data_IF_345399504177
#
_entry.id   IF_345399504177
#
_cell.length_a   1.000
_cell.length_b   1.000
_cell.length_c   1.000
_cell.angle_alpha   90.00
_cell.angle_beta   90.00
_cell.angle_gamma   90.00
#
_symmetry.space_group_name_H-M   'P 1'
#
loop_
_entity.id
_entity.type
_entity.pdbx_description
1 polymer ?
#
# COMPACT_ATOMS: atom_id res chain seq x y z
N UNK A 1 -14.94 -6.46 -3.71
CA UNK A 1 -14.31 -5.00 -3.54
C UNK A 1 -14.61 -4.03 -2.18
N UNK A 2 -15.91 -3.64 -2.54
CA UNK A 2 -16.84 -2.99 -1.43
C UNK A 2 -16.62 -3.17 0.08
N UNK A 3 -16.59 -4.67 -0.09
CA UNK A 3 -16.87 -5.28 1.97
C UNK A 3 -14.58 -4.91 2.02
N UNK A 4 -13.46 -4.66 1.40
CA UNK A 4 -12.42 -5.03 1.70
C UNK A 4 -11.71 -3.48 1.61
N UNK A 5 -12.74 -2.22 0.86
CA UNK A 5 -12.22 -1.57 0.62
C UNK A 5 -12.62 -0.32 1.89
N UNK A 6 -14.22 -0.43 2.04
CA UNK A 6 -14.86 0.64 2.65
C UNK A 6 -15.06 -0.38 4.28
N UNK A 7 -15.54 -1.43 4.05
CA UNK A 7 -15.70 -2.58 4.72
C UNK A 7 -14.66 -3.36 6.10
N UNK A 8 -13.70 -2.52 5.07
CA UNK A 8 -12.23 -3.22 6.06
C UNK A 8 -12.39 -4.69 7.07
N UNK A 9 -12.76 -5.26 5.73
CA UNK A 9 -13.10 -6.87 6.22
C UNK A 9 -11.24 -7.53 6.56
N UNK A 10 -10.64 -7.28 5.50
CA UNK A 10 -9.43 -7.84 6.08
C UNK A 10 -8.51 -6.96 6.69
N UNK A 11 -8.72 -5.94 7.78
CA UNK A 11 -8.01 -5.72 8.48
C UNK A 11 -8.88 -6.16 9.89
N UNK A 12 -9.80 -6.45 9.75
CA UNK A 12 -10.91 -6.89 10.94
C UNK A 12 -10.76 -8.35 10.66
N UNK A 13 -9.76 -9.17 9.97
CA UNK A 13 -9.34 -10.38 10.34
C UNK A 13 -8.55 -10.32 11.90
N UNK A 14 -7.97 -8.98 12.66
CA UNK A 14 -7.58 -8.46 13.87
C UNK A 14 -8.67 -7.64 14.49
N UNK A 15 -9.89 -8.27 15.07
CA UNK A 15 -10.91 -7.59 15.66
C UNK A 15 -10.42 -5.90 16.29
N UNK A 16 -9.79 -6.12 17.35
CA UNK A 16 -9.53 -4.85 18.07
C UNK A 16 -8.85 -3.37 17.72
N UNK A 17 -7.79 -4.36 16.88
CA UNK A 17 -6.76 -3.14 15.69
C UNK A 17 -7.52 -3.02 14.61
N UNK A 18 -8.34 -4.14 14.08
CA UNK A 18 -9.50 -3.61 13.09
C UNK A 18 -10.45 -2.37 13.74
N UNK A 19 -10.84 -2.38 14.37
CA UNK A 19 -11.83 -1.31 14.99
C UNK A 19 -11.28 0.19 14.96
N UNK A 20 -10.02 0.00 16.14
CA UNK A 20 -9.34 0.54 15.89
C UNK A 20 -8.90 1.47 14.88
N UNK A 21 -8.59 1.17 13.34
CA UNK A 21 -7.97 1.69 12.59
C UNK A 21 -9.11 1.90 11.57
N UNK A 22 -10.70 1.34 11.51
CA UNK A 22 -11.77 1.71 11.36
C UNK A 22 -12.07 2.87 11.93
N UNK A 23 -11.95 3.57 13.11
CA UNK A 23 -12.80 4.44 13.72
C UNK A 23 -11.87 5.99 13.55
N UNK A 24 -10.58 5.35 12.98
CA UNK A 24 -9.34 6.57 12.90
C UNK A 24 -10.29 6.58 10.97
N UNK A 25 -10.09 6.00 10.34
CA UNK A 25 -10.24 5.93 8.76
C UNK A 25 -11.80 6.37 8.72
N UNK A 26 -12.86 6.41 9.03
CA UNK A 26 -14.49 6.91 8.69
C UNK A 26 -14.21 7.79 9.38
N UNK A 27 -13.20 8.68 10.93
CA UNK A 27 -13.19 9.87 11.13
C UNK A 27 -12.31 10.93 10.43
N UNK A 28 -11.66 10.21 9.46
CA UNK A 28 -10.76 10.97 8.86
C UNK A 28 -11.73 11.43 7.52
N UNK A 29 -12.86 10.60 7.32
CA UNK A 29 -13.41 10.37 5.64
C UNK A 29 -14.86 12.04 6.28
N UNK A 30 -14.81 11.71 7.44
CA UNK A 30 -16.12 12.90 7.91
C UNK A 30 -15.39 14.21 8.21
N UNK A 31 -13.99 14.29 8.73
CA UNK A 31 -13.32 15.60 9.69
C UNK A 31 -12.61 16.20 8.05
N UNK A 32 -12.57 15.35 6.81
CA UNK A 32 -12.25 16.41 5.45
C UNK A 32 -13.28 16.72 5.07
N UNK A 33 -14.58 16.50 4.92
CA UNK A 33 -15.44 17.34 4.63
C UNK A 33 -15.59 18.63 5.42
N UNK A 34 -15.11 18.76 6.57
CA UNK A 34 -14.86 19.96 7.11
C UNK A 34 -13.64 20.60 6.95
N UNK A 35 -12.49 19.47 6.64
CA UNK A 35 -11.05 20.50 5.94
C UNK A 35 -11.24 21.08 4.52
N UNK A 36 -12.28 20.37 3.81
CA UNK A 36 -12.45 21.23 2.53
C UNK A 36 -13.43 22.34 2.39
N UNK A 37 -14.56 22.69 3.66
CA UNK A 37 -15.25 24.35 4.24
C UNK A 37 -14.20 24.57 4.55
N UNK A 38 -13.14 24.37 5.33
CA UNK A 38 -11.94 25.06 5.86
C UNK A 38 -11.42 26.10 4.74
N UNK A 39 -10.97 25.37 3.58
CA UNK A 39 -10.09 25.86 2.65
C UNK A 39 -10.35 26.63 1.95
N UNK A 40 -11.99 26.44 1.65
CA UNK A 40 -12.99 27.57 0.91
C UNK A 40 -13.10 28.35 1.49
N UNK A 41 -13.41 28.84 2.59
CA UNK A 41 -13.80 29.79 3.81
C UNK A 41 -11.91 30.55 3.71
N UNK A 42 -11.01 29.63 3.97
CA UNK A 42 -9.82 30.90 3.73
C UNK A 42 -9.50 31.53 2.56
N UNK A 43 -9.77 30.57 1.49
CA UNK A 43 -10.23 31.51 -0.34
C UNK A 43 -10.37 32.40 -0.38
N UNK A 44 -12.23 32.02 -0.03
CA UNK A 44 -12.78 33.21 0.00
C UNK A 44 -13.22 34.53 0.67
N UNK A 45 -12.54 34.09 2.19
CA UNK A 45 -13.36 35.49 2.92
C UNK A 45 -14.42 35.21 3.77
N UNK A 46 -15.41 33.91 3.50
CA UNK A 46 -16.70 33.35 3.88
C UNK A 46 -15.92 32.86 5.45
N UNK A 47 -17.38 32.65 6.08
CA UNK A 47 -17.59 31.87 7.20
C UNK A 47 -18.58 30.81 7.26
N UNK A 48 -17.76 29.45 7.50
CA UNK A 48 -19.00 28.52 7.51
C UNK A 48 -19.66 28.37 5.78
N UNK A 49 -19.16 28.53 4.65
CA UNK A 49 -19.56 28.77 3.24
C UNK A 49 -20.71 27.28 3.24
N UNK A 50 -20.50 26.42 4.39
CA UNK A 50 -21.70 25.32 3.81
C UNK A 50 -22.65 24.92 4.98
N UNK A 51 -23.16 25.96 5.78
CA UNK A 51 -23.89 26.34 6.67
C UNK A 51 -25.39 26.44 6.10
N UNK A 52 -25.52 26.93 4.62
CA UNK A 52 -26.42 26.38 3.56
C UNK A 52 -27.34 25.31 4.03
N UNK A 53 -26.53 24.23 4.56
CA UNK A 53 -27.04 23.05 4.29
C UNK A 53 -28.20 22.42 5.56
N UNK A 54 -27.95 23.68 6.48
CA UNK A 54 -28.73 23.62 7.97
C UNK A 54 -28.87 22.63 8.47
N UNK A 55 -29.67 21.66 8.74
CA UNK A 55 -29.61 20.39 9.53
C UNK A 55 -28.14 19.51 9.66
N UNK A 56 -28.18 19.24 7.96
CA UNK A 56 -27.12 17.91 7.33
C UNK A 56 -25.71 18.79 8.27
N UNK A 57 -25.51 20.17 7.89
CA UNK A 57 -24.35 21.14 8.23
C UNK A 57 -23.75 21.10 9.86
N UNK A 58 -24.92 20.86 10.72
CA UNK A 58 -25.19 20.48 12.20
C UNK A 58 -24.99 19.17 12.01
N UNK A 59 -24.84 17.89 11.77
CA UNK A 59 -24.69 17.12 11.71
C UNK A 59 -23.30 16.66 11.32
N UNK A 60 -22.80 17.28 10.38
CA UNK A 60 -21.28 17.28 9.70
C UNK A 60 -20.54 17.86 11.04
N UNK A 61 -20.89 18.44 11.18
CA UNK A 61 -19.59 19.58 12.53
C UNK A 61 -19.74 18.45 13.85
N UNK A 62 -21.30 18.04 14.31
CA UNK A 62 -21.24 17.16 15.45
C UNK A 62 -20.71 16.04 15.08
N UNK A 63 -20.86 15.31 14.15
CA UNK A 63 -19.89 13.74 13.79
C UNK A 63 -18.54 14.28 13.73
N UNK A 64 -17.67 15.19 13.19
CA UNK A 64 -16.46 15.83 13.17
C UNK A 64 -15.99 15.96 14.52
N UNK A 65 -16.62 17.23 15.88
CA UNK A 65 -16.33 16.98 16.43
C UNK A 65 -16.20 15.94 17.21
N UNK A 66 -16.69 14.81 17.81
CA UNK A 66 -16.96 13.75 18.27
C UNK A 66 -15.84 12.58 17.42
N UNK A 67 -15.51 12.46 16.26
CA UNK A 67 -14.35 11.93 15.62
C UNK A 67 -13.36 12.68 16.13
N UNK A 68 -12.81 13.69 15.80
CA UNK A 68 -11.96 14.45 16.13
C UNK A 68 -11.07 14.09 17.61
N UNK A 69 -11.92 13.44 18.78
CA UNK A 69 -11.76 13.15 20.21
C UNK A 69 -11.66 11.25 19.88
N UNK A 70 -12.25 11.04 19.17
CA UNK A 70 -11.99 9.64 18.79
C UNK A 70 -10.85 9.30 18.50
N UNK A 71 -10.44 10.20 17.12
CA UNK A 71 -9.17 9.63 16.39
C UNK A 71 -8.19 10.41 17.49
N UNK A 72 -8.20 11.31 18.34
CA UNK A 72 -7.15 11.54 18.98
C UNK A 72 -6.62 10.59 20.17
N UNK A 73 -7.53 9.73 21.12
CA UNK A 73 -7.68 8.56 21.32
C UNK A 73 -7.13 7.64 20.95
N UNK A 74 -7.14 7.17 20.00
CA UNK A 74 -6.75 6.00 19.28
C UNK A 74 -5.40 6.00 18.46
N UNK A 75 -4.93 7.66 18.13
CA UNK A 75 -3.60 7.89 17.00
C UNK A 75 -2.68 7.73 19.38
N UNK A 76 -3.28 8.69 19.92
CA UNK A 76 -2.27 8.01 21.13
C UNK A 76 -2.15 6.53 21.73
N UNK A 77 -2.79 5.99 21.46
CA UNK A 77 -2.92 4.63 21.16
C UNK A 77 -1.88 4.01 20.37
N UNK A 78 -2.03 4.57 19.36
CA UNK A 78 -1.33 3.83 18.41
C UNK A 78 0.23 3.79 18.55
N UNK A 79 0.43 5.30 19.29
CA UNK A 79 1.90 5.39 19.32
C UNK A 79 2.49 5.21 20.72
N UNK A 80 1.23 4.51 21.52
CA UNK A 80 1.96 4.16 23.14
C UNK A 80 2.35 2.48 22.25
N UNK A 81 1.21 1.86 21.28
CA UNK A 81 1.53 0.93 21.19
C UNK A 81 2.81 0.63 20.20
N UNK A 82 3.32 1.35 19.47
CA UNK A 82 4.57 1.65 18.78
C UNK A 82 5.66 1.90 19.60
N UNK A 83 5.50 2.59 20.68
CA UNK A 83 6.80 3.12 21.43
C UNK A 83 6.80 2.13 22.43
N UNK A 84 6.15 1.75 23.19
CA UNK A 84 5.89 0.65 24.15
C UNK A 84 5.44 -0.69 24.24
N UNK A 85 5.20 -1.38 22.81
CA UNK A 85 4.86 -2.91 22.41
C UNK A 85 6.03 -3.39 21.89
N UNK A 86 6.88 -4.22 21.89
CA UNK A 86 7.50 -4.72 20.75
C UNK A 86 7.28 -6.12 20.03
N UNK A 87 6.63 -4.91 19.03
CA UNK A 87 5.88 -6.30 17.74
C UNK A 87 6.81 -6.61 16.99
N UNK A 88 7.17 -8.08 16.96
CA UNK A 88 7.85 -8.89 15.67
C UNK A 88 7.91 -8.43 14.50
N UNK A 89 6.55 -7.99 13.76
CA UNK A 89 6.17 -7.79 12.39
C UNK A 89 6.89 -6.22 12.29
N UNK A 90 6.96 -5.10 12.91
CA UNK A 90 7.58 -3.78 12.56
C UNK A 90 9.01 -4.05 12.58
N UNK A 91 9.63 -5.22 12.80
CA UNK A 91 11.22 -4.97 12.78
C UNK A 91 11.48 -5.85 11.70
N UNK A 92 12.27 -5.74 10.91
CA UNK A 92 13.27 -6.70 9.53
C UNK A 92 14.46 -5.70 9.02
N UNK A 93 15.04 -6.78 8.00
CA UNK A 93 16.07 -6.34 7.25
C UNK A 93 16.00 -5.27 7.02
N UNK A 94 14.66 -4.60 6.10
CA UNK A 94 13.97 -3.93 5.32
C UNK A 94 13.70 -2.90 6.50
N UNK A 95 13.68 -2.29 7.36
CA UNK A 95 12.84 -1.68 8.29
C UNK A 95 14.11 -1.19 8.99
N UNK A 96 14.90 0.42 8.52
CA UNK A 96 15.54 1.39 8.70
C UNK A 96 15.13 2.38 9.56
N UNK A 97 16.11 3.33 10.16
CA UNK A 97 15.63 4.33 11.00
C UNK A 97 14.72 4.98 10.41
N UNK A 98 14.38 5.92 8.75
CA UNK A 98 14.08 6.40 8.20
C UNK A 98 12.84 5.73 8.15
N UNK A 99 12.21 4.93 7.82
CA UNK A 99 11.41 3.81 8.12
C UNK A 99 9.94 4.17 9.49
N UNK A 100 11.36 4.01 10.37
CA UNK A 100 9.98 4.07 12.18
C UNK A 100 10.09 5.68 11.99
N UNK A 101 10.80 6.43 11.71
CA UNK A 101 10.95 7.82 11.93
C UNK A 101 9.57 8.09 11.10
N UNK A 102 9.06 7.82 10.07
CA UNK A 102 8.24 8.04 8.94
C UNK A 102 6.79 8.04 9.67
N UNK A 103 6.51 6.74 10.62
CA UNK A 103 5.47 6.75 11.12
C UNK A 103 5.32 7.38 12.58
N UNK A 104 6.20 7.76 13.09
CA UNK A 104 6.48 8.65 14.13
C UNK A 104 5.75 9.87 13.45
N UNK A 105 6.54 10.32 12.15
CA UNK A 105 6.19 11.65 12.34
C UNK A 105 4.46 11.78 11.50
N UNK A 106 4.14 10.45 11.06
CA UNK A 106 2.89 10.37 10.23
C UNK A 106 1.98 10.54 11.48
N UNK A 107 2.00 9.82 12.45
CA UNK A 107 1.20 9.72 13.67
C UNK A 107 1.38 10.84 14.93
N UNK A 108 2.17 11.72 14.71
CA UNK A 108 2.35 12.84 15.51
C UNK A 108 1.77 14.28 14.54
N UNK A 109 1.91 14.22 13.12
CA UNK A 109 0.67 15.00 12.60
C UNK A 109 -0.48 15.02 13.11
N UNK A 110 -1.05 13.76 12.68
CA UNK A 110 -2.38 13.70 12.61
C UNK A 110 -2.60 13.89 14.49
N UNK A 111 -2.00 13.48 15.38
CA UNK A 111 -2.23 13.93 16.75
C UNK A 111 -2.16 15.79 16.96
N UNK A 112 -1.45 16.35 16.23
CA UNK A 112 -1.70 17.71 16.04
C UNK A 112 -2.91 18.11 15.47
N UNK A 113 -3.17 17.42 14.20
CA UNK A 113 -4.34 18.11 13.55
C UNK A 113 -5.31 18.16 14.25
N UNK A 114 -5.38 16.80 14.64
CA UNK A 114 -6.37 16.67 16.11
C UNK A 114 -6.64 17.83 17.19
N UNK A 115 -5.84 17.81 17.69
CA UNK A 115 -5.16 18.74 19.00
C UNK A 115 -6.03 20.08 18.44
N UNK A 116 -5.59 20.77 17.04
CA UNK A 116 -5.70 21.76 16.70
C UNK A 116 -6.96 22.33 16.41
N UNK A 117 -7.71 20.94 15.82
CA UNK A 117 -9.05 21.09 15.17
C UNK A 117 -10.04 21.25 16.47
N UNK A 118 -10.06 20.00 17.77
CA UNK A 118 -10.70 20.92 18.97
C UNK A 118 -10.19 22.16 19.42
N UNK A 119 -9.48 22.52 19.45
CA UNK A 119 -8.65 23.65 20.10
C UNK A 119 -9.74 24.67 19.32
N UNK A 120 -9.74 25.04 17.74
CA UNK A 120 -10.07 25.76 17.15
C UNK A 120 -11.74 25.75 17.32
N UNK A 121 -12.37 24.64 17.31
CA UNK A 121 -13.64 24.34 17.95
C UNK A 121 -14.23 24.48 18.94
N UNK A 122 -13.16 24.63 20.11
CA UNK A 122 -13.65 25.13 21.63
C UNK A 122 -13.34 26.34 22.01
N UNK A 123 -12.35 26.96 21.19
CA UNK A 123 -12.49 28.36 21.28
C UNK A 123 -13.12 29.17 20.28
N UNK A 124 -13.85 28.49 19.25
CA UNK A 124 -14.66 29.11 18.14
C UNK A 124 -16.31 29.29 19.30
N UNK A 125 -16.34 28.50 20.32
CA UNK A 125 -17.42 28.19 21.01
C UNK A 125 -17.39 29.28 22.29
N UNK A 126 -15.93 29.63 22.73
CA UNK A 126 -15.51 30.28 24.05
C UNK A 126 -15.75 31.67 23.53
N UNK A 127 -15.45 32.48 22.02
CA UNK A 127 -15.37 33.50 21.89
C UNK A 127 -16.66 34.57 21.65
N UNK A 128 -17.93 33.20 21.08
CA UNK A 128 -18.83 33.73 20.51
C UNK A 128 -19.92 33.62 22.04
N UNK A 129 -20.24 34.53 22.46
CA UNK A 129 -21.13 35.00 23.95
C UNK A 129 -22.24 34.59 23.71
N UNK A 130 -22.86 34.75 22.45
CA UNK A 130 -24.48 34.48 21.82
C UNK A 130 -24.30 33.18 21.19
N UNK A 131 -25.12 32.14 21.54
CA UNK A 131 -24.99 30.87 21.51
C UNK A 131 -26.38 30.92 19.96
N UNK A 132 -27.01 31.78 19.69
CA UNK A 132 -27.63 32.06 18.82
C UNK A 132 -26.88 31.98 17.48
N UNK A 133 -25.66 33.02 17.41
CA UNK A 133 -24.40 33.25 16.30
C UNK A 133 -24.04 31.75 16.22
N UNK A 134 -23.57 30.80 17.00
CA UNK A 134 -22.85 29.78 16.56
C UNK A 134 -23.18 28.68 15.86
N UNK A 135 -22.65 28.44 14.85
CA UNK A 135 -23.22 27.64 13.69
C UNK A 135 -22.64 26.24 13.79
N UNK A 136 -23.24 25.31 14.31
CA UNK A 136 -23.01 24.56 14.11
C UNK A 136 -23.62 23.57 15.62
N UNK A 137 -23.48 22.40 15.87
CA UNK A 137 -23.18 21.58 17.18
C UNK A 137 -22.00 20.75 18.00
N UNK A 138 -21.15 21.20 18.69
CA UNK A 138 -19.73 20.81 18.81
C UNK A 138 -19.87 20.04 20.10
N UNK A 139 -20.26 18.83 20.58
CA UNK A 139 -20.34 18.51 21.84
C UNK A 139 -19.50 18.65 23.17
N UNK A 140 -18.42 17.90 22.43
CA UNK A 140 -17.00 17.30 22.86
C UNK A 140 -16.50 19.33 23.34
N UNK A 141 -16.20 19.76 22.00
CA UNK A 141 -15.32 21.15 22.18
C UNK A 141 -16.09 21.54 23.20
N UNK A 142 -17.74 22.17 23.38
CA UNK A 142 -18.12 22.55 24.46
C UNK A 142 -17.90 21.85 25.88
N UNK A 143 -18.27 20.50 26.18
CA UNK A 143 -17.48 20.18 27.27
C UNK A 143 -16.15 20.60 27.58
N UNK A 144 -14.79 20.41 26.27
CA UNK A 144 -13.72 21.29 26.70
C UNK A 144 -13.71 22.81 27.54
N UNK A 145 -14.90 23.98 26.59
CA UNK A 145 -14.71 24.90 27.23
C UNK A 145 -15.40 25.10 28.70
N UNK A 146 -16.16 24.19 28.83
CA UNK A 146 -16.52 24.31 30.39
C UNK A 146 -15.51 23.89 31.35
N UNK A 147 -14.23 23.19 30.69
CA UNK A 147 -12.73 22.98 31.69
C UNK A 147 -12.12 24.34 31.74
N UNK A 148 -11.67 24.72 30.22
CA UNK A 148 -11.04 25.86 30.15
C UNK A 148 -11.07 27.08 30.58
N UNK A 149 -12.96 27.53 30.63
CA UNK A 149 -13.36 28.34 30.97
C UNK A 149 -13.61 29.48 29.84
N UNK A 150 -13.81 30.49 29.63
CA UNK A 150 -13.99 32.00 29.05
C UNK A 150 -12.60 32.92 29.14
N UNK A 151 -11.93 33.38 28.11
CA UNK A 151 -11.13 34.40 28.59
C UNK A 151 -11.21 35.81 27.47
N UNK A 152 -10.21 36.61 27.71
CA UNK A 152 -10.34 37.89 27.03
C UNK A 152 -9.60 37.53 25.57
N UNK A 153 -8.71 36.36 25.19
CA UNK A 153 -7.90 36.28 24.52
C UNK A 153 -8.79 35.14 23.45
N UNK A 154 -9.81 34.24 23.98
CA UNK A 154 -10.39 33.14 22.92
C UNK A 154 -10.48 33.64 20.99
N UNK A 155 -10.51 34.82 20.98
CA UNK A 155 -10.64 34.95 19.51
C UNK A 155 -9.18 34.62 19.05
N UNK A 156 -7.66 35.11 20.10
CA UNK A 156 -6.57 34.86 19.47
C UNK A 156 -6.05 33.81 19.08
N UNK A 157 -6.64 33.02 19.92
CA UNK A 157 -6.70 31.43 20.67
C UNK A 157 -7.55 31.18 19.15
N UNK A 158 -8.32 31.46 18.63
CA UNK A 158 -9.36 30.49 17.74
C UNK A 158 -8.33 30.20 16.67
N UNK A 159 -7.97 31.97 16.03
CA UNK A 159 -7.01 32.16 14.91
C UNK A 159 -5.74 31.43 14.86
N UNK A 160 -5.14 31.33 16.20
CA UNK A 160 -4.05 30.61 16.28
C UNK A 160 -4.26 29.29 15.60
N UNK A 161 -5.34 28.64 16.30
CA UNK A 161 -5.48 27.21 16.32
C UNK A 161 -5.73 26.85 14.58
N UNK A 162 -6.74 27.87 14.32
CA UNK A 162 -7.28 27.46 12.80
C UNK A 162 -5.86 27.66 12.06
N UNK A 163 -4.77 28.81 12.10
CA UNK A 163 -3.70 28.71 11.26
C UNK A 163 -2.63 27.42 11.71
N UNK A 164 -2.32 27.16 12.85
CA UNK A 164 -1.66 26.02 12.73
C UNK A 164 -2.81 24.47 12.07
N UNK A 165 -3.96 24.46 12.38
CA UNK A 165 -4.35 23.54 11.44
C UNK A 165 -4.40 23.54 10.09
N UNK A 166 -4.66 24.86 9.42
CA UNK A 166 -4.48 24.62 8.22
C UNK A 166 -3.15 24.52 7.56
N UNK A 167 -2.34 25.11 8.50
CA UNK A 167 -0.65 24.66 7.73
C UNK A 167 -0.56 23.68 7.85
N UNK A 168 -0.41 22.98 9.34
CA UNK A 168 -0.48 21.22 8.61
C UNK A 168 -0.85 20.57 8.12
N UNK A 169 -2.28 20.86 7.59
CA UNK A 169 -2.67 20.08 6.30
C UNK A 169 -1.83 20.35 5.33
N UNK A 170 -1.83 21.53 4.98
CA UNK A 170 -0.82 21.83 3.47
C UNK A 170 0.38 20.99 3.83
N UNK A 171 1.20 21.31 4.77
CA UNK A 171 2.83 20.18 4.95
C UNK A 171 1.95 19.00 4.90
N UNK A 172 1.26 18.22 6.13
CA UNK A 172 1.49 17.40 5.46
C UNK A 172 0.89 16.61 3.93
N UNK A 173 0.09 17.30 3.35
CA UNK A 173 -0.25 16.86 2.10
C UNK A 173 0.85 16.85 1.16
N UNK A 174 1.61 17.47 1.52
CA UNK A 174 3.33 17.60 0.21
C UNK A 174 4.24 16.49 0.96
N UNK A 175 4.08 15.98 2.30
CA UNK A 175 4.68 14.68 3.03
C UNK A 175 4.15 13.90 2.35
N UNK A 176 2.78 13.74 2.11
CA UNK A 176 2.04 12.11 1.85
C UNK A 176 2.45 11.20 0.63
N UNK A 177 3.07 11.90 -0.59
CA UNK A 177 3.71 10.98 -1.65
C UNK A 177 4.46 10.21 -1.48
N UNK A 178 5.71 10.86 -0.81
CA UNK A 178 7.31 10.05 -0.39
C UNK A 178 6.95 9.51 1.05
N UNK A 179 5.95 9.28 1.61
CA UNK A 179 6.10 8.68 2.64
C UNK A 179 5.09 7.11 2.98
N UNK A 180 4.74 6.47 3.66
CA UNK A 180 4.00 5.07 3.88
C UNK A 180 2.67 5.92 4.15
N UNK A 181 2.30 6.86 5.00
CA UNK A 181 1.15 7.33 4.53
C UNK A 181 0.41 7.27 3.90
N UNK A 182 0.72 7.62 2.18
CA UNK A 182 0.51 7.77 0.89
C UNK A 182 -0.78 6.65 0.71
N UNK A 183 -0.70 5.74 1.33
CA UNK A 183 -1.83 4.54 1.10
C UNK A 183 -3.14 5.34 1.94
N UNK A 184 -3.41 5.96 2.34
CA UNK A 184 -4.91 7.11 2.48
C UNK A 184 -5.41 7.15 1.10
N UNK A 185 -4.36 7.49 0.25
CA UNK A 185 -5.15 7.34 -1.24
C UNK A 185 -5.58 6.55 -1.96
N UNK A 186 -3.94 5.52 -1.93
CA UNK A 186 -3.98 4.37 -2.99
C UNK A 186 -4.70 3.47 -2.55
N UNK A 187 -5.06 3.20 -1.23
CA UNK A 187 -5.54 1.95 -1.02
C UNK A 187 -6.99 1.43 -1.59
N UNK A 188 -7.90 2.55 -1.67
CA UNK A 188 -9.57 2.18 -2.32
C UNK A 188 -8.71 2.11 -3.61
N UNK A 189 -8.44 2.74 -4.35
CA UNK A 189 -7.87 2.78 -5.96
C UNK A 189 -7.22 1.48 -5.91
N UNK A 190 -6.25 1.09 -5.41
CA UNK A 190 -5.49 -0.57 -5.19
C UNK A 190 -6.34 -1.83 -5.36
N UNK A 191 -7.59 -1.49 -4.38
CA UNK A 191 -8.45 -2.60 -3.70
C UNK A 191 -9.44 -3.12 -5.02
N UNK A 192 -9.63 -1.33 -5.39
CA UNK A 192 -10.68 -1.22 -6.80
C UNK A 192 -10.20 -2.13 -7.92
N UNK A 193 -8.93 -1.39 -8.20
CA UNK A 193 -7.93 -2.15 -9.13
C UNK A 193 -7.40 -3.17 -9.18
N UNK A 194 -7.59 -4.48 -7.78
CA UNK A 194 -7.17 -5.74 -7.45
C UNK A 194 -7.90 -6.86 -8.77
N UNK A 195 -6.42 -7.64 -8.78
CA UNK A 195 -7.14 -9.15 -9.75
C UNK A 195 -8.38 -9.59 -9.48
N UNK A 196 -9.33 -10.00 -9.99
CA UNK A 196 -10.50 -10.90 -9.73
C UNK A 196 -10.04 -12.25 -10.12
N UNK A 197 -8.81 -12.74 -10.83
CA UNK A 197 -8.64 -14.29 -10.73
C UNK A 197 -8.32 -14.69 -9.78
N UNK A 198 -7.90 -15.88 -9.93
CA UNK A 198 -8.13 -16.47 -8.50
C UNK A 198 -6.61 -16.32 -7.94
N UNK A 199 -5.95 -16.29 -6.67
CA UNK A 199 -4.45 -16.35 -6.70
C UNK A 199 -3.82 -17.45 -6.78
N UNK A 200 -2.37 -17.62 -7.26
CA UNK A 200 -2.18 -18.60 -8.03
C UNK A 200 -1.98 -18.48 -9.39
N UNK A 201 -2.87 -18.01 -10.12
CA UNK A 201 -3.48 -18.27 -11.86
C UNK A 201 -2.35 -17.48 -12.27
N UNK A 202 -1.15 -18.62 -12.94
CA UNK A 202 -0.52 -17.97 -13.73
C UNK A 202 -0.87 -17.40 -14.66
N UNK A 203 -0.95 -16.05 -15.30
CA UNK A 203 -0.69 -15.76 -16.78
C UNK A 203 -0.38 -16.31 -17.93
N UNK A 204 0.03 -16.33 -19.38
CA UNK A 204 0.92 -16.71 -20.30
C UNK A 204 1.57 -15.46 -20.48
N UNK A 205 2.85 -15.56 -20.62
CA UNK A 205 3.39 -13.98 -21.29
C UNK A 205 3.33 -13.93 -22.76
N UNK A 206 2.59 -12.84 -23.13
CA UNK A 206 2.18 -12.47 -24.83
C UNK A 206 3.16 -13.06 -26.00
N UNK A 207 4.47 -12.43 -25.29
CA UNK A 207 5.33 -12.62 -26.37
C UNK A 207 5.73 -14.07 -26.71
N UNK A 208 6.07 -14.67 -25.35
CA UNK A 208 5.89 -16.30 -25.44
C UNK A 208 4.75 -17.05 -25.92
N UNK A 209 3.97 -16.76 -25.74
CA UNK A 209 2.71 -17.15 -26.59
C UNK A 209 2.32 -16.96 -27.71
N UNK A 210 2.85 -15.99 -28.51
CA UNK A 210 3.14 -15.45 -29.92
C UNK A 210 4.14 -16.05 -30.33
N UNK A 211 5.15 -16.56 -30.22
CA UNK A 211 6.43 -16.89 -30.49
C UNK A 211 6.25 -18.34 -30.42
N UNK A 212 4.98 -19.30 -29.75
CA UNK A 212 4.51 -20.70 -29.90
C UNK A 212 3.39 -20.86 -30.77
N UNK A 213 2.67 -19.80 -30.32
CA UNK A 213 1.52 -19.88 -32.09
C UNK A 213 2.41 -19.80 -33.49
N UNK A 214 3.40 -19.25 -33.33
CA UNK A 214 3.90 -19.29 -34.92
C UNK A 214 4.83 -20.12 -34.97
N UNK A 215 5.70 -21.07 -34.00
CA UNK A 215 6.08 -22.38 -33.87
C UNK A 215 4.78 -23.67 -34.30
N UNK A 216 3.70 -23.36 -33.46
CA UNK A 216 2.29 -24.28 -34.06
C UNK A 216 2.22 -24.10 -35.37
N UNK A 217 1.92 -23.23 -36.10
CA UNK A 217 1.33 -22.75 -37.77
C UNK A 217 2.44 -22.61 -38.34
N UNK A 218 3.05 -23.03 -39.17
CA UNK A 218 4.36 -22.89 -40.08
C UNK A 218 3.69 -21.58 -40.68
N UNK A 219 2.61 -21.76 -41.43
CA UNK A 219 2.04 -20.74 -42.77
C UNK A 219 2.40 -19.53 -42.31
N UNK A 220 2.34 -19.64 -40.77
CA UNK A 220 2.53 -18.15 -40.05
C UNK A 220 3.87 -17.10 -39.87
N UNK A 221 5.14 -18.57 -39.72
CA UNK A 221 6.68 -18.58 -39.40
C UNK A 221 6.71 -17.61 -40.92
N UNK A 222 6.46 -17.18 -41.67
CA UNK A 222 7.41 -16.27 -42.41
C UNK A 222 6.70 -14.61 -42.67
N UNK A 223 5.83 -14.02 -41.73
CA UNK A 223 5.38 -12.99 -41.25
C UNK A 223 6.77 -12.40 -40.93
N UNK A 224 7.52 -11.18 -41.86
CA UNK A 224 8.40 -10.44 -41.86
C UNK A 224 7.85 -9.54 -40.11
N UNK A 225 8.75 -10.25 -39.38
CA UNK A 225 8.59 -8.65 -37.81
C UNK A 225 9.73 -7.69 -38.60
N UNK A 226 8.77 -6.20 -37.83
CA UNK A 226 9.37 -5.44 -37.77
C UNK A 226 10.87 -5.35 -37.40
N UNK A 227 11.84 -4.87 -38.55
CA UNK A 227 13.01 -4.93 -38.29
C UNK A 227 13.63 -3.84 -37.46
N UNK A 228 12.60 -3.50 -36.95
CA UNK A 228 12.92 -1.76 -35.86
C UNK A 228 12.70 -2.21 -34.35
N UNK A 229 11.88 -3.45 -34.27
CA UNK A 229 11.01 -4.12 -33.08
C UNK A 229 12.17 -4.22 -32.24
N UNK A 230 12.08 -3.88 -31.40
CA UNK A 230 13.39 -3.28 -30.06
C UNK A 230 12.81 -5.23 -29.08
N UNK A 231 13.52 -5.97 -29.44
CA UNK A 231 13.51 -6.88 -28.63
C UNK A 231 12.45 -6.99 -26.85
N UNK A 232 11.43 -7.70 -26.80
CA UNK A 232 10.77 -7.21 -25.58
C UNK A 232 11.49 -8.07 -24.64
N UNK A 233 11.77 -7.72 -23.71
CA UNK A 233 12.50 -8.38 -22.50
C UNK A 233 11.32 -9.55 -22.02
N UNK A 234 12.50 -10.52 -21.14
CA UNK A 234 11.08 -12.18 -20.93
C UNK A 234 11.50 -11.45 -19.21
N UNK A 235 9.97 -11.31 -18.22
CA UNK A 235 10.14 -11.17 -17.49
C UNK A 235 10.29 -9.82 -16.68
N UNK A 236 11.26 -9.57 -15.51
CA UNK A 236 11.48 -8.66 -15.13
C UNK A 236 12.88 -8.41 -14.05
N UNK A 237 13.38 -7.72 -14.92
CA UNK A 237 15.13 -7.59 -14.20
C UNK A 237 14.51 -5.86 -13.52
N UNK A 238 14.51 -5.18 -14.00
CA UNK A 238 14.33 -3.75 -13.23
C UNK A 238 12.84 -3.24 -12.99
N UNK A 239 12.89 -1.53 -12.35
CA UNK A 239 11.95 -1.36 -12.38
C UNK A 239 11.26 -0.44 -13.37
N UNK A 240 11.42 -0.64 -15.04
CA UNK A 240 11.19 -0.26 -16.32
C UNK A 240 9.98 -1.49 -16.49
N UNK A 241 10.62 -2.73 -16.25
CA UNK A 241 9.78 -3.58 -16.74
C UNK A 241 8.74 -4.61 -16.15
N UNK A 242 8.43 -3.88 -14.72
CA UNK A 242 7.27 -4.11 -13.93
C UNK A 242 5.97 -3.63 -14.66
N UNK A 243 4.66 -4.31 -14.24
CA UNK A 243 3.97 -3.83 -14.74
C UNK A 243 3.52 -2.31 -13.80
N UNK A 244 2.28 -1.56 -14.64
CA UNK A 244 1.91 -0.53 -13.84
C UNK A 244 1.32 -1.08 -12.51
N UNK A 245 0.71 -1.93 -12.55
CA UNK A 245 0.26 -2.79 -11.63
C UNK A 245 0.89 -2.97 -9.97
N UNK A 246 1.88 -3.16 -10.58
CA UNK A 246 3.23 -3.71 -9.69
C UNK A 246 3.90 -2.45 -8.98
N UNK A 247 3.86 -1.00 -9.76
CA UNK A 247 3.93 0.01 -9.47
C UNK A 247 3.15 0.81 -8.40
N UNK A 248 1.50 0.72 -9.18
CA UNK A 248 1.05 0.93 -8.08
C UNK A 248 0.76 0.64 -6.61
N UNK A 249 1.04 -1.01 -6.61
CA UNK A 249 0.86 -1.78 -5.48
C UNK A 249 2.22 -1.18 -4.60
N UNK A 250 3.23 -0.89 -5.04
CA UNK A 250 4.62 -0.69 -4.24
C UNK A 250 4.74 0.82 -3.86
N UNK A 251 3.55 1.47 -4.16
CA UNK A 251 3.06 3.11 -3.73
C UNK A 251 2.03 2.83 -2.67
N UNK A 252 1.31 1.93 -2.87
CA UNK A 252 -0.41 1.28 -2.22
C UNK A 252 0.80 1.10 -0.57
N UNK A 253 1.91 0.01 -0.55
CA UNK A 253 2.61 -0.79 0.38
C UNK A 253 2.70 -0.03 1.65
N UNK A 254 1.60 -0.49 2.44
CA UNK A 254 1.84 0.21 3.97
C UNK A 254 2.93 -0.29 4.66
N UNK A 255 3.89 -1.03 4.63
CA UNK A 255 4.78 -1.58 5.45
C UNK A 255 4.46 -2.28 6.66
N UNK A 256 2.90 -2.50 6.69
CA UNK A 256 2.43 -3.36 8.02
C UNK A 256 2.96 -4.72 8.38
N UNK A 257 3.90 -5.13 7.43
CA UNK A 257 4.36 -6.42 7.70
C UNK A 257 3.38 -7.64 7.98
N UNK A 258 2.25 -7.65 7.55
CA UNK A 258 1.67 -8.86 7.67
C UNK A 258 1.46 -9.57 6.59
N UNK A 259 2.20 -9.37 5.52
CA UNK A 259 2.74 -10.59 4.16
C UNK A 259 4.07 -11.40 4.98
N UNK A 260 4.95 -10.40 5.69
CA UNK A 260 5.97 -11.08 6.83
C UNK A 260 6.10 -12.03 7.28
N UNK A 261 4.89 -11.62 8.14
CA UNK A 261 4.27 -12.26 9.46
C UNK A 261 3.83 -14.24 8.83
N UNK A 262 3.57 -14.05 7.45
CA UNK A 262 2.43 -15.17 7.24
C UNK A 262 3.61 -15.91 6.45
N UNK A 263 4.85 -15.41 5.88
CA UNK A 263 5.62 -15.77 4.85
C UNK A 263 6.34 -17.11 5.66
N UNK A 264 6.14 -18.50 4.78
CA UNK A 264 6.46 -19.79 5.71
C UNK A 264 8.27 -19.53 5.38
N UNK A 265 8.43 -19.32 4.09
CA UNK A 265 10.44 -18.92 4.07
C UNK A 265 10.75 -17.78 5.26
N UNK A 266 9.54 -16.62 5.33
CA UNK A 266 10.76 -15.75 6.67
C UNK A 266 10.83 -16.33 7.84
N UNK A 267 9.54 -17.13 8.18
CA UNK A 267 9.26 -17.70 9.39
C UNK A 267 10.58 -18.80 10.01
N UNK A 268 10.84 -19.55 8.59
CA UNK A 268 12.17 -20.90 8.80
C UNK A 268 13.45 -20.08 8.78
N UNK A 269 13.49 -18.31 8.75
CA UNK A 269 14.59 -17.84 8.45
C UNK A 269 15.40 -17.60 7.05
N UNK A 270 15.09 -17.92 5.87
CA UNK A 270 15.04 -17.44 4.82
C UNK A 270 14.95 -16.20 4.74
N UNK A 271 15.77 -15.62 3.70
CA UNK A 271 15.96 -13.94 3.41
C UNK A 271 14.49 -13.65 2.81
N UNK A 272 13.84 -13.98 2.37
CA UNK A 272 12.36 -13.76 1.42
C UNK A 272 11.69 -12.77 2.99
N UNK A 273 11.26 -11.70 2.69
CA UNK A 273 10.08 -11.16 2.62
C UNK A 273 9.81 -10.14 2.13
N UNK A 274 8.25 -10.48 1.84
CA UNK A 274 7.33 -10.08 0.87
C UNK A 274 6.90 -8.62 1.27
N UNK A 275 7.19 -8.17 2.39
CA UNK A 275 7.19 -6.76 2.53
C UNK A 275 8.24 -6.02 1.81
N UNK A 276 9.75 -6.69 1.85
CA UNK A 276 10.69 -6.05 1.10
C UNK A 276 10.91 -5.58 0.27
N UNK A 277 10.40 -7.08 -0.98
CA UNK A 277 9.97 -6.83 -1.92
C UNK A 277 9.25 -5.38 -2.67
N UNK A 278 8.48 -5.20 -1.99
CA UNK A 278 7.19 -3.57 -2.48
C UNK A 278 8.03 -2.50 -1.75
N UNK A 279 9.25 -2.72 -0.50
CA UNK A 279 9.35 -1.34 -0.26
C UNK A 279 10.50 -1.28 -1.20
N UNK A 280 11.62 -2.55 -1.66
CA UNK A 280 12.67 -2.04 -2.62
C UNK A 280 12.06 -2.04 -4.15
N UNK A 281 10.95 -2.09 -4.71
CA UNK A 281 10.51 -1.70 -5.71
C UNK A 281 10.29 -0.31 -5.80
N UNK A 282 9.69 0.28 -4.84
CA UNK A 282 9.78 1.71 -4.37
C UNK A 282 11.11 2.81 -4.46
N UNK A 283 11.50 1.96 -3.46
CA UNK A 283 13.49 2.50 -3.75
C UNK A 283 14.01 2.95 -5.12
N UNK A 284 13.84 1.59 -5.88
CA UNK A 284 14.60 1.39 -7.10
C UNK A 284 13.68 2.61 -7.81
N UNK A 285 11.92 2.53 -8.03
CA UNK A 285 11.44 3.37 -8.67
C UNK A 285 12.11 4.64 -8.04
N UNK A 286 12.08 5.46 -6.83
CA UNK A 286 12.71 6.64 -6.67
C UNK A 286 13.82 7.17 -7.21
N UNK A 287 15.03 5.90 -6.82
CA UNK A 287 16.46 6.22 -7.57
C UNK A 287 16.11 6.04 -9.19
N UNK A 288 15.68 5.63 -10.04
CA UNK A 288 16.09 5.27 -11.14
C UNK A 288 15.19 6.38 -11.82
N UNK A 289 13.50 6.50 -11.28
CA UNK A 289 12.80 7.41 -11.93
C UNK A 289 13.43 8.76 -12.23
N UNK A 290 14.15 9.86 -11.71
CA UNK A 290 13.95 10.89 -12.07
C UNK A 290 15.62 11.09 -13.36
N UNK A 291 16.72 9.40 -13.09
CA UNK A 291 17.34 9.64 -13.71
C UNK A 291 16.86 9.41 -15.50
N UNK A 292 15.71 8.32 -15.33
CA UNK A 292 15.24 8.19 -16.75
C UNK A 292 14.61 9.30 -17.35
N UNK A 293 14.10 10.21 -16.73
CA UNK A 293 13.39 11.46 -16.71
C UNK A 293 14.98 12.29 -17.72
N UNK A 294 15.34 12.52 -17.04
CA UNK A 294 16.62 13.73 -17.56
C UNK A 294 17.61 13.13 -18.56
N UNK A 295 18.25 12.06 -18.34
CA UNK A 295 18.52 11.34 -19.56
C UNK A 295 18.02 10.45 -20.69
N UNK A 296 16.90 10.03 -20.29
CA UNK A 296 16.16 9.25 -21.28
C UNK A 296 15.79 8.13 -20.73
N UNK A 297 15.07 7.15 -21.53
CA UNK A 297 14.78 5.61 -21.44
C UNK A 297 15.68 5.08 -21.49
N UNK A 298 16.83 5.25 -21.94
CA UNK A 298 18.19 4.40 -22.29
C UNK A 298 18.61 4.44 -21.19
N UNK A 299 18.70 5.15 -19.65
CA UNK A 299 19.50 5.52 -18.65
C UNK A 299 19.51 4.19 -17.84
N UNK A 300 21.46 3.71 -17.96
CA UNK A 300 21.41 2.34 -17.22
C UNK A 300 22.59 3.12 -16.16
N UNK A 301 22.66 2.14 -15.01
CA UNK A 301 23.17 2.80 -13.55
C UNK A 301 23.71 1.54 -13.41
N UNK A 302 23.88 0.25 -14.24
CA UNK A 302 24.57 -1.16 -13.55
C UNK A 302 23.89 -1.72 -11.85
N UNK A 303 22.49 -0.91 -11.52
CA UNK A 303 21.78 -1.73 -11.01
C UNK A 303 20.06 -2.21 -11.53
N UNK A 304 19.85 -3.25 -10.65
CA UNK A 304 19.02 -4.05 -11.24
C UNK A 304 17.92 -4.25 -9.94
N UNK A 305 16.62 -4.46 -10.15
CA UNK A 305 15.93 -4.81 -9.08
C UNK A 305 15.85 -5.77 -8.66
N UNK A 306 16.34 -6.93 -9.23
CA UNK A 306 16.38 -8.17 -8.98
C UNK A 306 17.79 -8.93 -8.95
N UNK A 307 18.92 -8.54 -8.63
CA UNK A 307 19.89 -8.16 -7.93
C UNK A 307 19.94 -7.78 -6.85
N UNK A 308 20.64 -6.21 -7.28
CA UNK A 308 20.69 -5.32 -5.77
C UNK A 308 19.75 -5.16 -4.40
N UNK A 309 18.86 -5.44 -5.33
CA UNK A 309 17.69 -4.84 -4.01
C UNK A 309 16.96 -6.10 -3.93
N UNK A 310 16.73 -7.09 -4.71
CA UNK A 310 16.09 -8.39 -4.34
C UNK A 310 16.89 -9.28 -5.07
N UNK A 311 17.16 -10.38 -3.72
CA UNK A 311 18.48 -10.97 -4.48
C UNK A 311 17.82 -12.57 -4.96
N UNK A 312 18.73 -12.90 -5.64
CA UNK A 312 18.21 -14.52 -6.07
C UNK A 312 17.78 -15.36 -5.03
N UNK A 313 18.70 -15.17 -4.10
CA UNK A 313 17.92 -16.06 -2.84
C UNK A 313 16.45 -15.73 -2.45
N UNK A 314 16.44 -14.59 -2.12
CA UNK A 314 15.08 -13.99 -1.92
C UNK A 314 14.01 -14.80 -3.08
N UNK A 315 14.55 -14.30 -4.60
CA UNK A 315 13.69 -14.81 -5.67
C UNK A 315 13.45 -16.31 -5.11
N UNK A 316 14.16 -16.95 -5.12
CA UNK A 316 14.05 -18.64 -4.86
C UNK A 316 13.57 -18.98 -3.62
N UNK A 317 13.76 -18.59 -2.65
CA UNK A 317 12.84 -19.31 -1.55
C UNK A 317 11.11 -18.63 -1.25
N UNK A 318 10.73 -18.26 -2.70
CA UNK A 318 9.01 -17.99 -2.44
C UNK A 318 8.90 -19.51 -2.92
N UNK A 319 7.67 -20.13 -1.85
CA UNK A 319 7.00 -21.16 -2.62
C UNK A 319 5.66 -21.04 -3.45
N UNK A 320 5.44 -19.94 -3.86
CA UNK A 320 4.31 -19.52 -4.30
C UNK A 320 3.11 -19.66 -3.96
N UNK A 321 2.80 -19.91 -2.49
CA UNK A 321 1.90 -20.16 -1.41
C UNK A 321 0.53 -19.30 -1.30
N UNK A 322 0.98 -18.19 -1.83
CA UNK A 322 -0.07 -16.92 -1.50
C UNK A 322 -0.93 -16.48 -1.11
N UNK A 323 -0.25 -16.84 0.64
CA UNK A 323 -0.35 -16.30 2.18
C UNK A 323 0.16 -15.02 2.00
N UNK A 324 0.85 -14.25 1.79
CA UNK A 324 0.91 -13.07 1.63
C UNK A 324 0.42 -12.13 0.95
N UNK A 325 -0.12 -12.72 -0.42
CA UNK A 325 -1.63 -12.12 -1.02
C UNK A 325 -2.69 -12.35 -0.18
N UNK A 326 -2.84 -13.44 0.08
CA UNK A 326 -4.53 -13.31 0.93
C UNK A 326 -4.74 -12.70 2.59
N UNK A 327 -3.31 -11.70 2.54
CA UNK A 327 -2.96 -11.55 4.61
C UNK A 327 -3.02 -9.53 3.88
N UNK A 328 -2.76 -9.12 2.93
CA UNK A 328 -2.44 -7.97 2.26
C UNK A 328 -3.80 -7.10 2.36
N UNK A 329 -4.24 -6.38 3.23
CA UNK A 329 -5.03 -5.22 3.56
C UNK A 329 -5.57 -4.69 2.61
N UNK A 330 -4.84 -4.20 1.40
CA UNK A 330 -4.77 -3.79 0.10
C UNK A 330 -4.59 -4.63 -1.23
N UNK A 331 -5.03 -5.55 -0.94
CA UNK A 331 -4.97 -6.85 -2.13
C UNK A 331 -3.62 -6.81 -2.79
N UNK A 332 -2.66 -6.64 -2.43
CA UNK A 332 -1.08 -6.65 -3.06
C UNK A 332 -0.94 -7.80 -3.33
N UNK A 333 -0.76 -8.44 -4.78
CA UNK A 333 -0.22 -9.72 -5.19
C UNK A 333 1.25 -10.34 -5.18
N UNK A 334 2.00 -9.87 -4.32
CA UNK A 334 3.32 -9.98 -4.10
C UNK A 334 3.98 -11.04 -4.77
N UNK A 335 3.42 -12.45 -4.89
CA UNK A 335 4.18 -13.38 -5.66
C UNK A 335 4.38 -13.26 -7.34
N UNK A 336 3.39 -12.90 -7.75
CA UNK A 336 3.11 -12.44 -9.40
C UNK A 336 4.31 -11.71 -9.65
N UNK A 337 4.97 -10.85 -9.03
CA UNK A 337 5.90 -9.75 -9.28
C UNK A 337 7.02 -10.95 -8.78
N UNK A 338 7.53 -11.50 -8.18
CA UNK A 338 8.42 -12.65 -8.07
C UNK A 338 8.56 -13.62 -8.94
N UNK A 339 7.52 -14.01 -9.44
CA UNK A 339 7.04 -15.02 -11.09
C UNK A 339 8.33 -14.38 -11.84
N UNK A 340 7.93 -13.08 -11.86
CA UNK A 340 7.98 -12.60 -13.31
C UNK A 340 9.42 -12.11 -13.14
N UNK A 341 10.10 -12.22 -11.70
CA UNK A 341 11.42 -11.82 -11.54
C UNK A 341 12.09 -13.23 -12.04
N UNK A 342 11.52 -14.64 -11.55
CA UNK A 342 12.13 -15.66 -12.31
C UNK A 342 12.23 -16.20 -13.14
N UNK A 343 10.74 -15.47 -14.30
CA UNK A 343 10.94 -15.67 -15.66
C UNK A 343 12.33 -14.86 -15.96
N UNK A 344 12.34 -13.84 -15.78
CA UNK A 344 13.94 -12.99 -16.51
C UNK A 344 15.04 -14.05 -16.58
N UNK A 345 15.50 -14.72 -14.77
CA UNK A 345 16.70 -15.47 -14.80
C UNK A 345 16.49 -16.31 -15.24
N UNK A 346 15.38 -17.53 -15.47
CA UNK A 346 15.05 -18.47 -16.67
C UNK A 346 15.58 -17.99 -18.27
N UNK A 347 14.82 -16.90 -18.39
CA UNK A 347 14.67 -16.84 -19.81
C UNK A 347 15.64 -16.07 -20.62
N UNK A 348 16.51 -15.22 -19.67
CA UNK A 348 17.23 -14.13 -20.32
C UNK A 348 18.70 -14.13 -19.51
N UNK A 349 18.88 -14.94 -18.56
CA UNK A 349 19.92 -15.11 -18.11
C UNK A 349 20.52 -16.72 -17.85
N UNK A 350 19.42 -17.62 -18.17
CA UNK A 350 19.85 -18.95 -18.40
C UNK A 350 19.64 -19.34 -16.34
N UNK A 351 19.32 -18.81 -15.52
CA UNK A 351 19.89 -19.38 -13.93
C UNK A 351 18.64 -19.45 -13.40
N UNK A 352 18.67 -20.48 -12.25
CA UNK A 352 18.02 -21.21 -11.98
C UNK A 352 18.73 -22.32 -11.07
N UNK A 353 18.00 -22.67 -9.65
CA UNK A 353 18.58 -23.93 -9.01
C UNK A 353 18.56 -24.92 -10.14
N UNK A 354 19.46 -25.68 -9.59
CA UNK A 354 19.89 -27.10 -10.33
C UNK A 354 18.69 -28.18 -10.20
N UNK A 355 18.12 -28.16 -9.49
CA UNK A 355 16.93 -28.80 -9.25
C UNK A 355 15.59 -29.04 -9.96
N UNK A 356 15.43 -27.21 -10.37
CA UNK A 356 14.87 -26.82 -11.58
C UNK A 356 15.14 -26.85 -12.82
N UNK A 357 16.91 -26.80 -12.96
CA UNK A 357 17.24 -27.24 -14.25
C UNK A 357 17.30 -28.30 -14.52
N UNK A 358 17.12 -29.21 -13.78
CA UNK A 358 16.99 -30.73 -13.71
C UNK A 358 15.71 -31.15 -14.91
N UNK A 359 14.87 -30.56 -13.81
CA UNK A 359 13.32 -30.52 -14.01
C UNK A 359 12.75 -29.85 -15.42
N UNK A 360 13.02 -28.89 -15.82
CA UNK A 360 13.37 -28.32 -17.15
C UNK A 360 13.89 -29.58 -18.11
N UNK A 361 15.48 -29.90 -18.34
CA UNK A 361 15.84 -30.77 -18.82
C UNK A 361 15.07 -32.12 -18.82
N UNK A 362 14.47 -32.69 -17.83
CA UNK A 362 13.21 -33.89 -18.27
C UNK A 362 12.09 -33.57 -18.42
N UNK A 363 11.77 -32.11 -18.28
CA UNK A 363 10.06 -31.92 -19.01
C UNK A 363 10.50 -32.06 -20.58
N UNK A 364 11.74 -31.24 -21.28
CA UNK A 364 11.83 -31.00 -22.45
C UNK A 364 12.36 -32.68 -23.11
N UNK A 365 12.71 -33.48 -22.76
CA UNK A 365 13.20 -34.61 -23.20
C UNK A 365 12.36 -35.67 -22.85
N UNK A 366 11.66 -35.87 -21.36
CA UNK A 366 10.92 -36.94 -21.27
C UNK A 366 9.32 -36.22 -21.06
N UNK A 367 8.86 -35.81 -21.18
CA UNK A 367 7.74 -34.61 -21.28
C UNK A 367 7.10 -35.32 -19.80
N UNK A 368 7.80 -35.38 -19.02
CA UNK A 368 7.54 -35.11 -17.14
C UNK A 368 8.61 -34.41 -16.35
N UNK A 369 8.60 -33.96 -15.46
CA UNK A 369 9.34 -33.60 -14.61
C UNK A 369 10.65 -33.77 -13.95
N UNK A 370 10.11 -35.69 -13.62
CA UNK A 370 10.89 -36.48 -13.03
C UNK A 370 11.46 -37.42 -14.29
N UNK A 371 12.73 -37.82 -14.04
CA UNK A 371 13.69 -38.60 -14.45
C UNK A 371 13.61 -40.33 -14.89
N UNK A 372 11.95 -40.29 -14.63
CA UNK A 372 11.38 -41.61 -15.19
C UNK A 372 11.08 -42.13 -16.63
N UNK A 373 11.20 -42.79 -16.91
CA UNK A 373 10.75 -43.51 -18.49
C UNK A 373 9.60 -43.55 -18.90
N UNK A 374 9.21 -43.24 -19.86
CA UNK A 374 8.19 -42.99 -20.60
C UNK A 374 7.73 -44.63 -20.68
N UNK A 375 8.44 -45.95 -20.72
CA UNK A 375 7.63 -47.16 -20.34
C UNK A 375 7.10 -47.43 -19.23
N UNK A 376 7.76 -47.14 -18.10
CA UNK A 376 7.73 -47.19 -16.54
C UNK A 376 6.20 -46.47 -16.39
N UNK A 377 5.78 -45.80 -17.09
CA UNK A 377 4.15 -44.37 -16.33
C UNK A 377 3.28 -45.44 -15.66
N UNK A 378 2.85 -46.52 -16.75
CA UNK A 378 1.88 -47.83 -16.27
C UNK A 378 2.13 -48.23 -15.02
N UNK A 379 3.34 -48.68 -14.44
CA UNK A 379 3.95 -49.64 -13.44
C UNK A 379 2.83 -49.45 -12.10
N UNK A 380 2.78 -48.14 -12.21
CA UNK A 380 1.72 -48.51 -10.88
C UNK A 380 0.21 -48.86 -10.83
N UNK A 381 -0.06 -49.43 -12.46
CA UNK A 381 -1.67 -49.88 -12.56
C UNK A 381 -1.53 -51.29 -12.00
N UNK A 382 -0.24 -51.94 -12.10
CA UNK A 382 -0.05 -53.39 -11.43
C UNK A 382 0.01 -53.70 -10.27
N UNK A 383 -0.32 -53.00 -9.45
CA UNK A 383 -0.55 -53.06 -7.66
C UNK A 383 -1.99 -52.59 -7.30
N UNK A 384 -2.95 -51.94 -8.76
CA UNK A 384 -3.95 -52.00 -8.19
C UNK A 384 -5.04 -53.12 -8.80
N UNK A 385 -4.51 -54.01 -9.58
CA UNK A 385 -5.32 -55.03 -10.13
C UNK A 385 -4.98 -56.11 -9.67
N UNK A 386 -4.37 -56.21 -8.20
CA UNK A 386 -4.32 -57.43 -7.40
C UNK A 386 -5.14 -57.09 -6.38
#
# INVERSE_FOLDING_TARGET
>A
MLKVALGQSKIFRKPVLGLMHALVFWGFCVISVGSIEMVIDGVSGSEKSLSFLGIIYKIILFSGDVFAAIVLVMITLFIGRRVFLKIKRFNGIEMTHKTHLDAYIALTMILLLMLSLLGMNTFYISSNNNIAEIKGFYPISNFLTTIIGNGEEDANLYQFFWWIHILLIFIFANILPYSKHFHVFLSVPNVFLSRLEPLGKLYNMDNVTKEVKIMMNPETAYAAGDPNAVPERFGVKDAEDVSWKNYFDALTCTQCGRCTSVCPANITGKKLSPRKLMMDLRARMREKGPELIKNGKSYADNKSLNKEYFSYEEIWACTTCNACAQECPVNINHPSLIVDMRRYLVMEEGEAPSGIKAAFSNVENNGAPWQFSSEDRLLWTKEISQ
#
